data_IF_782989678034
#
_entry.id   IF_782989678034
#
_cell.length_a   1.000
_cell.length_b   1.000
_cell.length_c   1.000
_cell.angle_alpha   90.00
_cell.angle_beta   90.00
_cell.angle_gamma   90.00
#
_symmetry.space_group_name_H-M   'P 1'
#
loop_
_entity.id
_entity.type
_entity.pdbx_description
1 polymer ?
#
# COMPACT_ATOMS: atom_id res chain seq x y z
N UNK A 1 -3.20 -7.22 -29.78
CA UNK A 1 -2.02 -7.68 -28.94
C UNK A 1 -1.62 -6.65 -28.73
N UNK A 2 -1.19 -6.30 -27.40
CA UNK A 2 -0.08 -5.60 -26.90
C UNK A 2 0.79 -6.24 -25.76
N UNK A 3 2.00 -6.13 -25.45
CA UNK A 3 2.82 -6.75 -24.51
C UNK A 3 3.34 -6.10 -23.60
N UNK A 4 3.42 -6.72 -22.13
CA UNK A 4 3.59 -6.01 -21.40
C UNK A 4 5.29 -6.53 -21.07
N UNK A 5 6.31 -6.26 -20.30
CA UNK A 5 7.42 -6.76 -20.38
C UNK A 5 7.62 -6.95 -18.47
N UNK A 6 7.12 -7.68 -17.71
CA UNK A 6 7.66 -8.25 -16.21
C UNK A 6 8.69 -8.17 -16.28
N UNK A 7 9.27 -8.04 -14.84
CA UNK A 7 10.92 -7.97 -14.33
C UNK A 7 10.88 -8.61 -12.83
N UNK A 8 10.62 -9.61 -12.36
CA UNK A 8 10.38 -10.24 -11.35
C UNK A 8 11.88 -9.47 -10.41
N UNK A 9 11.64 -9.22 -9.41
CA UNK A 9 13.00 -8.12 -8.33
C UNK A 9 12.57 -9.16 -7.28
N UNK A 10 13.71 -9.34 -6.19
CA UNK A 10 13.73 -9.48 -4.79
C UNK A 10 13.53 -8.15 -4.08
N UNK A 11 13.82 -7.06 -4.04
CA UNK A 11 13.58 -6.02 -3.69
C UNK A 11 12.96 -4.92 -5.07
N UNK A 12 11.55 -4.33 -4.61
CA UNK A 12 11.15 -3.58 -5.42
C UNK A 12 10.86 -2.05 -5.19
N UNK A 13 11.58 -1.85 -4.06
CA UNK A 13 12.26 0.15 -3.90
C UNK A 13 13.13 -0.25 -4.51
N UNK A 14 14.33 -0.90 -4.62
CA UNK A 14 15.85 -0.95 -5.47
C UNK A 14 15.47 -1.20 -6.42
N UNK A 15 14.85 -1.66 -7.02
CA UNK A 15 14.48 -2.00 -8.56
C UNK A 15 13.53 -0.53 -8.88
N UNK A 16 13.11 -0.23 -8.67
CA UNK A 16 12.14 1.05 -9.23
C UNK A 16 13.17 2.32 -8.73
N UNK A 17 14.71 2.44 -8.09
CA UNK A 17 14.99 3.82 -7.96
C UNK A 17 16.11 3.36 -9.22
N UNK A 18 16.52 1.96 -9.62
CA UNK A 18 17.96 1.98 -10.25
C UNK A 18 16.94 2.21 -11.89
N UNK A 19 15.95 1.67 -11.85
CA UNK A 19 15.52 1.65 -13.13
C UNK A 19 15.03 3.40 -13.55
N UNK A 20 14.38 3.79 -12.90
CA UNK A 20 14.60 5.54 -12.87
C UNK A 20 15.81 6.12 -12.92
N UNK A 21 16.89 5.88 -12.46
CA UNK A 21 18.31 6.23 -12.55
C UNK A 21 19.34 6.15 -13.81
N UNK A 22 18.78 4.35 -14.21
CA UNK A 22 20.14 4.24 -15.04
C UNK A 22 19.18 4.21 -16.52
N UNK A 23 18.29 4.19 -16.75
CA UNK A 23 17.41 4.28 -18.07
C UNK A 23 16.38 5.75 -18.10
N UNK A 24 16.16 6.63 -17.14
CA UNK A 24 15.46 7.36 -16.69
C UNK A 24 14.22 6.87 -17.29
N UNK A 25 13.56 5.86 -16.80
CA UNK A 25 11.95 5.43 -16.59
C UNK A 25 11.34 6.30 -15.36
N UNK A 26 9.96 6.21 -15.69
CA UNK A 26 9.49 6.89 -14.79
C UNK A 26 8.17 6.02 -14.17
N UNK A 27 7.90 6.12 -12.51
CA UNK A 27 7.40 5.14 -11.70
C UNK A 27 5.83 5.80 -12.18
N UNK A 28 4.95 4.90 -13.02
CA UNK A 28 3.77 5.63 -13.49
C UNK A 28 2.80 5.86 -12.22
N UNK A 29 2.52 4.37 -11.98
CA UNK A 29 1.25 3.87 -10.40
C UNK A 29 2.30 2.47 -9.78
N UNK A 30 1.37 2.42 -8.57
CA UNK A 30 1.85 0.81 -8.22
C UNK A 30 0.29 -0.01 -8.22
N UNK A 31 0.79 -1.09 -8.33
CA UNK A 31 -0.35 -2.19 -8.30
C UNK A 31 0.00 -3.04 -7.14
N UNK A 32 -0.58 -2.34 -6.30
CA UNK A 32 -0.83 -3.00 -4.91
C UNK A 32 0.82 -3.15 -4.35
N UNK A 33 1.25 -3.57 -3.10
CA UNK A 33 2.21 -3.12 -2.61
C UNK A 33 3.68 -3.65 -3.41
N UNK A 34 3.36 -4.92 -3.69
CA UNK A 34 4.48 -5.80 -4.63
C UNK A 34 4.40 -6.02 -6.27
N UNK A 35 4.15 -4.64 -6.62
CA UNK A 35 4.10 -4.11 -8.19
C UNK A 35 4.26 -2.90 -8.19
N UNK A 36 4.81 -2.45 -9.41
CA UNK A 36 4.99 -1.04 -9.80
C UNK A 36 4.72 -0.77 -11.54
N UNK A 37 4.33 -0.27 -12.10
CA UNK A 37 4.00 0.32 -13.75
C UNK A 37 5.42 1.10 -13.95
N UNK A 38 6.22 0.77 -14.53
CA UNK A 38 7.35 1.71 -15.08
C UNK A 38 7.25 2.46 -16.73
N UNK A 39 7.22 3.51 -16.81
CA UNK A 39 7.12 3.97 -18.31
C UNK A 39 8.13 4.80 -18.95
N UNK A 40 8.43 5.09 -20.20
CA UNK A 40 9.61 5.58 -20.51
C UNK A 40 9.99 4.58 -21.62
N UNK A 41 9.80 3.34 -21.92
CA UNK A 41 10.00 2.02 -22.79
C UNK A 41 9.22 2.42 -23.62
N UNK A 42 9.55 1.96 -25.19
CA UNK A 42 8.29 1.69 -26.07
C UNK A 42 7.38 0.65 -25.59
N UNK A 43 7.51 -0.23 -24.86
CA UNK A 43 6.56 -1.27 -23.56
C UNK A 43 6.45 -1.05 -22.34
N UNK A 44 5.40 -0.95 -21.29
CA UNK A 44 5.38 -0.30 -20.34
C UNK A 44 6.49 -1.75 -19.38
N UNK A 45 7.14 -1.65 -18.78
CA UNK A 45 7.77 -2.72 -17.77
C UNK A 45 7.27 -2.40 -16.55
N UNK A 46 7.20 -3.98 -15.90
CA UNK A 46 6.34 -3.93 -14.58
C UNK A 46 7.63 -5.05 -13.85
N UNK A 47 7.67 -4.06 -12.84
CA UNK A 47 8.71 -4.45 -11.48
C UNK A 47 7.69 -5.22 -10.30
N UNK A 48 7.84 -6.18 -10.50
CA UNK A 48 7.42 -7.71 -9.25
C UNK A 48 8.37 -8.29 -8.55
N UNK A 49 7.36 -7.68 -7.16
CA UNK A 49 8.53 -8.42 -6.24
C UNK A 49 8.17 -9.64 -5.94
N UNK A 50 9.04 -11.14 -6.19
CA UNK A 50 9.13 -11.86 -5.91
C UNK A 50 10.22 -12.93 -5.02
N UNK A 51 9.89 -13.37 -3.95
CA UNK A 51 11.17 -13.72 -2.86
C UNK A 51 11.77 -14.70 -3.89
N UNK A 52 13.24 -14.85 -3.69
CA UNK A 52 13.96 -16.07 -4.36
C UNK A 52 13.89 -17.10 -3.54
N UNK A 53 14.17 -18.19 -4.53
CA UNK A 53 13.66 -19.72 -4.34
C UNK A 53 11.85 -19.92 -4.61
N UNK A 54 11.41 -19.32 -4.64
CA UNK A 54 9.46 -19.24 -5.53
C UNK A 54 9.76 -19.55 -6.73
N UNK A 55 8.63 -20.76 -6.74
CA UNK A 55 8.75 -21.30 -8.19
C UNK A 55 8.19 -20.13 -9.43
N UNK A 56 8.85 -20.03 -10.76
CA UNK A 56 8.02 -19.24 -11.42
C UNK A 56 6.44 -19.21 -11.78
N UNK A 57 6.09 -20.93 -11.84
CA UNK A 57 4.83 -21.55 -12.27
C UNK A 57 4.88 -22.43 -11.81
N UNK A 58 3.35 -23.46 -11.29
CA UNK A 58 3.06 -24.57 -10.83
C UNK A 58 4.13 -26.07 -11.45
N UNK A 59 3.98 -25.80 -12.90
CA UNK A 59 5.14 -26.58 -13.51
C UNK A 59 6.16 -26.37 -13.84
N UNK A 60 6.75 -25.27 -13.15
CA UNK A 60 8.27 -25.30 -13.59
C UNK A 60 8.97 -25.42 -12.18
N UNK A 61 9.95 -26.42 -12.71
CA UNK A 61 11.00 -27.11 -12.08
C UNK A 61 12.17 -25.98 -11.03
N UNK A 62 12.75 -25.27 -11.87
CA UNK A 62 13.19 -24.18 -11.28
C UNK A 62 12.53 -22.91 -10.75
N UNK A 63 13.50 -22.55 -9.49
CA UNK A 63 12.99 -21.52 -8.87
C UNK A 63 13.53 -19.97 -9.17
N UNK A 64 12.96 -19.17 -8.80
CA UNK A 64 13.68 -17.63 -8.81
C UNK A 64 14.95 -17.38 -8.53
N UNK A 65 15.91 -17.74 -9.28
CA UNK A 65 17.39 -16.77 -8.61
C UNK A 65 17.88 -15.81 -9.63
N UNK A 66 18.20 -14.67 -9.12
CA UNK A 66 18.50 -13.28 -9.37
C UNK A 66 19.99 -13.16 -9.90
N UNK A 67 20.92 -14.47 -9.62
CA UNK A 67 21.82 -14.54 -9.93
C UNK A 67 21.71 -14.31 -11.59
N UNK A 68 22.99 -14.54 -12.49
CA UNK A 68 22.65 -13.98 -13.93
C UNK A 68 22.51 -15.42 -14.75
N UNK A 69 22.21 -16.47 -14.72
CA UNK A 69 22.37 -16.96 -15.51
C UNK A 69 20.67 -17.76 -15.60
N UNK A 70 19.43 -16.80 -14.95
CA UNK A 70 18.41 -17.04 -15.55
C UNK A 70 17.82 -15.28 -15.70
N UNK A 71 17.22 -15.29 -16.23
CA UNK A 71 16.34 -13.99 -16.62
C UNK A 71 14.96 -13.86 -16.15
N UNK A 72 14.66 -13.51 -15.54
CA UNK A 72 13.55 -12.85 -14.24
C UNK A 72 12.78 -12.28 -15.14
N UNK A 73 12.44 -12.29 -16.53
CA UNK A 73 11.64 -11.89 -17.25
C UNK A 73 10.89 -12.79 -18.11
N UNK A 74 9.72 -12.38 -18.11
CA UNK A 74 8.81 -12.70 -18.94
C UNK A 74 7.45 -11.91 -19.72
N UNK A 75 7.18 -12.14 -20.48
CA UNK A 75 6.53 -11.38 -21.28
C UNK A 75 5.61 -12.05 -20.98
N UNK A 76 4.33 -11.01 -21.10
CA UNK A 76 2.66 -11.11 -20.93
C UNK A 76 1.95 -10.49 -22.17
N UNK A 77 1.10 -11.45 -23.15
CA UNK A 77 0.49 -11.03 -24.34
C UNK A 77 -0.81 -10.97 -23.93
N UNK A 78 -1.59 -9.67 -23.92
CA UNK A 78 -2.98 -9.03 -23.71
C UNK A 78 -3.53 -9.23 -24.93
N UNK A 79 -4.37 -10.07 -24.95
CA UNK A 79 -5.58 -10.77 -25.87
C UNK A 79 -6.97 -10.31 -25.77
N UNK A 80 -7.93 -10.47 -26.48
CA UNK A 80 -9.41 -10.44 -26.10
C UNK A 80 -10.18 -11.94 -25.52
N UNK A 81 -9.42 -12.85 -25.61
CA UNK A 81 -9.96 -14.24 -25.47
C UNK A 81 -9.09 -15.03 -24.94
N UNK A 82 -8.78 -15.02 -23.34
CA UNK A 82 -7.71 -15.94 -22.78
C UNK A 82 -7.96 -17.50 -23.48
N UNK A 83 -8.59 -18.17 -23.26
CA UNK A 83 -9.27 -19.36 -23.24
C UNK A 83 -8.66 -19.49 -24.58
N UNK A 84 -9.30 -18.79 -25.87
CA UNK A 84 -8.96 -19.12 -27.23
C UNK A 84 -7.11 -18.68 -27.87
N UNK A 85 -6.53 -18.21 -26.96
CA UNK A 85 -5.58 -17.73 -27.34
C UNK A 85 -4.47 -18.92 -26.63
N UNK A 86 -4.83 -19.29 -25.63
CA UNK A 86 -4.35 -20.56 -24.91
C UNK A 86 -4.52 -21.69 -25.98
N UNK A 87 -5.71 -21.85 -26.03
CA UNK A 87 -5.86 -23.65 -26.96
C UNK A 87 -4.65 -23.37 -28.48
N UNK A 88 -4.72 -21.43 -28.77
CA UNK A 88 -4.01 -21.43 -30.11
C UNK A 88 -2.40 -21.86 -29.92
N UNK A 89 -1.88 -21.12 -28.93
CA UNK A 89 -0.59 -21.50 -28.30
C UNK A 89 -0.33 -23.12 -28.05
N UNK A 90 -1.28 -23.41 -27.32
CA UNK A 90 -0.76 -24.99 -27.30
C UNK A 90 -0.65 -25.80 -28.66
N UNK A 91 -1.81 -25.35 -28.89
CA UNK A 91 -1.68 -26.31 -30.82
C UNK A 91 -0.44 -25.49 -31.58
N UNK A 92 0.29 -24.62 -31.50
CA UNK A 92 1.61 -23.92 -31.92
C UNK A 92 2.65 -24.66 -30.96
N UNK A 93 2.84 -25.65 -30.20
CA UNK A 93 4.02 -25.99 -29.37
C UNK A 93 4.50 -25.40 -27.78
N UNK A 94 3.14 -24.44 -27.53
CA UNK A 94 3.85 -24.20 -26.28
C UNK A 94 2.97 -25.30 -25.22
N UNK A 95 3.61 -25.16 -24.00
CA UNK A 95 3.11 -26.10 -22.78
C UNK A 95 2.27 -24.83 -22.09
N UNK A 96 1.45 -25.25 -21.37
CA UNK A 96 0.27 -24.81 -20.83
C UNK A 96 1.22 -25.34 -18.98
N UNK A 97 1.43 -24.21 -18.21
CA UNK A 97 1.99 -24.72 -17.13
C UNK A 97 0.75 -24.30 -15.65
N UNK A 98 0.20 -23.04 -16.28
CA UNK A 98 -1.07 -22.88 -15.44
C UNK A 98 -1.89 -22.68 -16.02
N UNK A 99 -3.36 -22.70 -15.87
CA UNK A 99 -4.78 -22.62 -16.47
C UNK A 99 -4.59 -21.02 -16.12
N UNK A 100 -5.96 -20.79 -17.15
CA UNK A 100 -6.15 -19.22 -16.58
C UNK A 100 -7.10 -19.13 -15.51
N UNK A 101 -6.20 -18.23 -14.65
CA UNK A 101 -7.48 -18.31 -13.52
C UNK A 101 -7.35 -16.70 -13.63
N UNK A 102 -8.91 -16.46 -12.59
CA UNK A 102 -10.01 -15.38 -12.52
C UNK A 102 -9.21 -14.45 -11.20
N UNK A 103 -9.44 -13.25 -11.95
CA UNK A 103 -8.93 -12.05 -10.69
C UNK A 103 -9.50 -10.90 -10.74
N UNK A 104 -9.64 -10.07 -10.41
CA UNK A 104 -10.49 -8.28 -10.21
C UNK A 104 -9.99 -7.65 -11.37
N UNK A 105 -8.81 -8.07 -11.70
CA UNK A 105 -8.46 -6.97 -13.11
C UNK A 105 -8.39 -7.65 -14.17
N UNK A 106 -8.53 -9.05 -14.57
CA UNK A 106 -8.24 -9.89 -15.41
C UNK A 106 -8.26 -11.29 -15.44
N UNK A 107 -7.75 -11.92 -16.33
CA UNK A 107 -8.10 -13.33 -16.50
C UNK A 107 -6.09 -13.67 -16.93
N UNK A 108 -5.30 -14.53 -16.26
CA UNK A 108 -4.08 -15.16 -16.64
C UNK A 108 -3.80 -16.37 -16.85
N UNK A 109 -2.67 -16.69 -17.83
CA UNK A 109 -2.45 -18.14 -18.13
C UNK A 109 -0.81 -18.05 -18.13
N UNK A 110 0.37 -19.18 -17.80
CA UNK A 110 1.22 -19.54 -17.40
C UNK A 110 1.39 -20.16 -18.24
N UNK A 111 2.24 -19.90 -19.63
CA UNK A 111 2.65 -20.82 -20.37
C UNK A 111 4.28 -20.78 -20.48
N UNK A 112 5.16 -21.91 -20.68
CA UNK A 112 6.45 -21.68 -22.00
C UNK A 112 6.00 -21.98 -23.22
N UNK A 113 6.55 -20.95 -23.72
CA UNK A 113 7.31 -21.43 -25.37
C UNK A 113 7.94 -22.73 -25.91
N UNK A 114 7.84 -22.98 -27.00
CA UNK A 114 8.73 -24.18 -27.15
C UNK A 114 10.08 -24.77 -26.97
N UNK A 115 10.89 -23.31 -26.54
CA UNK A 115 11.94 -23.40 -26.19
C UNK A 115 12.12 -23.11 -24.52
N UNK A 116 11.52 -22.84 -23.83
CA UNK A 116 11.35 -23.42 -22.48
C UNK A 116 11.29 -21.58 -21.54
N UNK A 117 10.75 -20.81 -23.33
CA UNK A 117 10.63 -18.96 -22.50
C UNK A 117 9.22 -19.03 -21.51
N UNK A 118 9.31 -18.45 -20.90
CA UNK A 118 8.32 -18.34 -19.64
C UNK A 118 7.22 -17.24 -20.70
N UNK A 119 6.02 -16.86 -20.70
CA UNK A 119 4.93 -16.14 -21.42
C UNK A 119 3.85 -16.55 -20.33
N UNK A 120 3.06 -15.44 -20.39
CA UNK A 120 1.52 -15.35 -20.10
C UNK A 120 1.04 -15.02 -21.06
N UNK A 121 -0.15 -15.52 -20.87
CA UNK A 121 -1.54 -14.77 -22.12
C UNK A 121 -2.32 -14.23 -20.36
N UNK A 122 -2.47 -12.95 -21.42
CA UNK A 122 -4.17 -12.02 -20.10
C UNK A 122 -4.60 -11.84 -20.93
N UNK A 123 -5.85 -12.02 -20.13
CA UNK A 123 -6.90 -10.82 -20.57
C UNK A 123 -7.67 -9.89 -19.62
N UNK A 124 -7.48 -8.90 -20.00
CA UNK A 124 -8.10 -7.67 -18.71
C UNK A 124 -9.75 -7.84 -19.22
N UNK A 125 -10.04 -7.64 -17.71
CA UNK A 125 -11.18 -7.61 -17.25
C UNK A 125 -11.85 -6.18 -16.27
N UNK A 126 -12.72 -5.52 -16.10
CA UNK A 126 -13.12 -4.72 -16.08
C UNK A 126 -12.26 -3.35 -16.07
N UNK A 127 -11.51 -2.32 -15.01
CA UNK A 127 -10.73 -1.23 -15.52
C UNK A 127 -9.45 -2.27 -15.98
N UNK A 128 -9.18 -3.53 -15.95
CA UNK A 128 -7.37 -3.84 -15.85
C UNK A 128 -7.08 -3.67 -14.62
N UNK A 129 -5.72 -3.21 -14.54
CA UNK A 129 -4.62 -3.20 -13.70
C UNK A 129 -5.12 -1.92 -12.96
N UNK A 130 -6.12 -0.88 -13.52
CA UNK A 130 -6.98 0.08 -12.45
C UNK A 130 -7.20 -0.60 -11.33
N UNK A 131 -7.95 -1.80 -11.20
CA UNK A 131 -8.64 -2.89 -10.01
C UNK A 131 -7.39 -2.77 -8.98
N UNK A 132 -6.26 -3.13 -9.14
CA UNK A 132 -4.70 -3.22 -8.69
C UNK A 132 -4.25 -1.89 -7.99
N UNK A 133 -4.26 -0.83 -8.76
CA UNK A 133 -4.24 0.48 -8.22
C UNK A 133 -5.54 0.64 -6.93
N UNK A 134 -5.02 0.01 -6.03
CA UNK A 134 -5.92 0.27 -4.92
C UNK A 134 -5.87 2.09 -4.63
N UNK A 135 -7.27 2.23 -4.81
CA UNK A 135 -7.34 4.01 -5.15
C UNK A 135 -6.37 4.62 -4.12
N UNK A 136 -5.19 5.65 -4.74
CA UNK A 136 -4.20 6.03 -4.32
C UNK A 136 -5.18 7.01 -2.84
N UNK A 137 -4.83 6.56 -1.67
CA UNK A 137 -5.26 7.19 -0.31
C UNK A 137 -4.89 8.92 -1.17
N UNK A 138 -6.52 9.78 -0.78
CA UNK A 138 -6.48 10.63 -1.64
C UNK A 138 -6.92 11.87 -0.13
N UNK A 139 -5.92 13.14 0.25
CA UNK A 139 -6.00 13.58 1.68
C UNK A 139 -6.63 15.31 0.54
N UNK A 140 -7.81 15.27 1.73
CA UNK A 140 -8.50 16.76 1.49
C UNK A 140 -8.66 17.44 2.52
N UNK A 141 -8.32 18.86 2.63
CA UNK A 141 -8.53 19.42 4.08
C UNK A 141 -9.98 19.00 4.20
N UNK A 142 -9.83 19.36 5.75
CA UNK A 142 -11.71 19.58 6.09
C UNK A 142 -12.20 21.13 6.68
N UNK A 143 -13.16 21.22 6.85
CA UNK A 143 -13.68 22.32 7.17
C UNK A 143 -14.74 22.27 8.90
N UNK A 144 -14.91 23.05 9.11
CA UNK A 144 -15.75 23.34 10.79
C UNK A 144 -16.89 22.93 10.46
N UNK A 145 -17.38 22.80 8.85
CA UNK A 145 -18.47 21.51 8.42
C UNK A 145 -18.74 20.13 8.78
N UNK A 146 -17.30 19.71 8.69
CA UNK A 146 -16.81 18.33 8.52
C UNK A 146 -17.10 17.55 10.28
N UNK A 147 -17.19 18.52 11.42
CA UNK A 147 -17.11 17.95 12.53
C UNK A 147 -17.80 16.83 12.81
N UNK A 148 -19.02 16.89 12.66
CA UNK A 148 -20.21 15.65 12.87
C UNK A 148 -19.76 14.35 12.24
N UNK A 149 -19.32 14.78 10.72
CA UNK A 149 -18.81 13.20 10.28
C UNK A 149 -17.62 12.91 10.57
N UNK A 150 -16.44 13.41 10.93
CA UNK A 150 -15.55 12.82 12.27
C UNK A 150 -15.46 12.45 13.09
N UNK A 151 -16.84 13.23 13.84
CA UNK A 151 -17.00 12.79 15.01
C UNK A 151 -17.30 11.67 15.30
N UNK A 152 -18.47 11.61 14.29
CA UNK A 152 -19.41 9.89 13.78
C UNK A 152 -17.88 8.89 13.87
N UNK A 153 -17.44 9.12 12.95
CA UNK A 153 -15.84 8.50 12.27
C UNK A 153 -15.20 7.82 13.22
N UNK A 154 -14.73 8.85 14.29
CA UNK A 154 -13.79 8.87 15.49
C UNK A 154 -14.63 7.99 16.42
N UNK A 155 -15.98 7.89 16.74
CA UNK A 155 -16.89 7.31 17.56
C UNK A 155 -16.70 5.40 17.16
N UNK A 156 -16.80 5.36 15.93
CA UNK A 156 -16.92 4.09 15.05
C UNK A 156 -15.03 3.24 15.71
N UNK A 157 -14.31 4.30 14.82
CA UNK A 157 -12.97 3.76 14.86
C UNK A 157 -12.56 2.94 16.24
N UNK A 158 -13.11 4.06 17.47
CA UNK A 158 -12.62 4.06 18.75
C UNK A 158 -13.30 2.78 19.74
N UNK A 159 -14.55 2.26 19.21
CA UNK A 159 -15.77 1.60 19.75
C UNK A 159 -15.22 0.45 19.99
N UNK A 160 -14.92 -0.57 19.78
CA UNK A 160 -14.03 -1.74 20.45
C UNK A 160 -13.29 -1.54 21.38
N UNK A 161 -11.87 -0.70 21.15
CA UNK A 161 -10.85 -0.44 21.85
C UNK A 161 -11.70 0.24 23.06
N UNK A 162 -12.65 0.87 22.95
CA UNK A 162 -13.22 1.67 24.21
C UNK A 162 -14.20 0.57 25.17
N UNK A 163 -15.07 0.06 24.37
CA UNK A 163 -15.88 -0.94 25.35
C UNK A 163 -14.90 -1.94 25.70
N UNK A 164 -14.10 -2.50 25.42
CA UNK A 164 -12.94 -3.31 25.65
C UNK A 164 -12.56 -2.91 27.27
N UNK A 165 -12.11 -1.63 27.42
CA UNK A 165 -12.00 -0.98 28.65
C UNK A 165 -13.10 -0.33 29.59
N UNK A 166 -14.18 -0.56 29.08
CA UNK A 166 -15.38 -0.72 29.73
C UNK A 166 -15.51 1.05 30.17
N UNK A 167 -14.97 1.71 28.99
CA UNK A 167 -14.96 3.71 28.90
C UNK A 167 -15.29 3.83 27.59
N UNK A 168 -16.23 3.22 27.19
CA UNK A 168 -17.37 3.52 25.85
C UNK A 168 -18.16 5.09 26.06
N UNK A 169 -18.21 5.97 25.95
CA UNK A 169 -19.27 7.23 25.96
C UNK A 169 -18.80 7.88 24.74
N UNK A 170 -20.35 7.88 23.87
CA UNK A 170 -20.17 8.71 22.58
C UNK A 170 -19.88 10.12 23.08
N UNK A 171 -20.79 10.58 23.50
CA UNK A 171 -20.63 12.00 24.23
C UNK A 171 -18.95 12.45 24.67
N UNK A 172 -18.07 11.69 25.69
CA UNK A 172 -17.20 11.76 25.43
C UNK A 172 -16.50 11.73 24.35
N UNK A 173 -16.37 10.65 23.89
CA UNK A 173 -15.52 11.01 22.13
C UNK A 173 -15.71 11.83 21.58
N UNK A 174 -17.07 12.53 21.00
CA UNK A 174 -17.06 13.40 20.25
C UNK A 174 -16.60 14.82 20.99
N UNK A 175 -16.69 15.08 22.26
CA UNK A 175 -15.81 16.00 23.32
C UNK A 175 -14.49 15.91 23.53
N UNK A 176 -14.20 14.69 22.95
CA UNK A 176 -12.70 14.93 22.98
C UNK A 176 -11.96 14.80 21.40
N UNK A 177 -12.61 15.09 20.57
CA UNK A 177 -12.34 15.67 19.22
C UNK A 177 -12.62 17.52 19.14
N UNK A 178 -13.50 17.39 19.43
CA UNK A 178 -14.32 19.14 20.18
C UNK A 178 -13.07 20.04 20.05
N UNK A 179 -12.25 19.20 21.61
CA UNK A 179 -11.76 19.55 22.45
C UNK A 179 -10.53 20.10 21.35
N UNK A 180 -9.78 19.59 20.98
CA UNK A 180 -8.45 19.45 19.51
C UNK A 180 -8.96 19.46 18.01
N UNK A 181 -10.10 19.88 17.94
CA UNK A 181 -10.10 19.74 16.60
C UNK A 181 -9.56 21.25 15.88
N UNK A 182 -9.04 21.11 14.95
CA UNK A 182 -8.38 22.18 14.39
C UNK A 182 -8.44 22.18 12.59
N UNK A 183 -9.21 22.04 12.20
CA UNK A 183 -9.67 22.17 11.03
C UNK A 183 -8.81 22.44 9.52
N UNK A 184 -7.67 23.25 9.62
CA UNK A 184 -6.56 23.78 9.30
C UNK A 184 -5.23 22.66 9.57
N UNK A 185 -5.57 21.92 10.28
CA UNK A 185 -4.34 21.10 10.77
C UNK A 185 -4.98 19.52 10.92
N UNK A 186 -6.11 19.41 9.92
CA UNK A 186 -6.55 17.95 9.92
C UNK A 186 -6.96 17.74 8.47
N UNK A 187 -7.17 16.36 8.21
CA UNK A 187 -7.41 16.10 6.75
C UNK A 187 -8.02 15.14 6.87
N UNK A 188 -8.84 14.38 5.37
CA UNK A 188 -10.12 13.30 5.37
C UNK A 188 -9.55 12.61 5.05
N UNK A 189 -9.43 11.22 5.10
CA UNK A 189 -8.52 9.87 4.45
C UNK A 189 -9.65 9.78 3.63
N UNK A 190 -9.19 9.65 2.13
CA UNK A 190 -10.43 9.05 0.58
C UNK A 190 -9.83 8.01 0.58
N UNK A 191 -10.40 7.15 0.20
CA UNK A 191 -10.40 5.66 -0.74
C UNK A 191 -11.35 5.53 -1.14
N UNK A 192 -11.53 4.92 -2.94
CA UNK A 192 -12.14 4.48 -3.55
C UNK A 192 -13.21 5.88 -3.74
N UNK A 193 -13.37 6.88 -3.37
CA UNK A 193 -13.99 7.91 -3.53
C UNK A 193 -14.91 8.12 -2.06
N UNK A 194 -14.73 7.22 -1.27
CA UNK A 194 -15.28 7.49 -0.10
C UNK A 194 -14.43 7.75 1.23
N UNK A 195 -14.93 8.67 2.03
CA UNK A 195 -14.20 9.14 3.85
C UNK A 195 -14.11 8.04 4.19
N UNK A 196 -13.28 7.31 4.61
CA UNK A 196 -12.93 6.68 5.30
C UNK A 196 -12.17 6.67 6.18
N UNK A 197 -11.39 7.56 6.44
CA UNK A 197 -10.99 8.05 8.07
C UNK A 197 -10.65 9.44 8.04
N UNK A 198 -9.89 9.99 9.40
CA UNK A 198 -9.07 11.16 9.19
C UNK A 198 -7.71 11.68 9.94
N UNK A 199 -7.11 11.91 9.58
CA UNK A 199 -6.21 12.66 10.72
C UNK A 199 -5.72 14.13 10.75
N UNK A 200 -5.27 14.30 12.19
CA UNK A 200 -4.71 15.71 12.47
C UNK A 200 -3.29 15.64 13.30
N UNK A 201 -2.92 16.70 12.07
CA UNK A 201 -1.01 16.69 12.30
C UNK A 201 -0.71 18.06 12.87
N UNK A 202 -0.63 18.44 13.28
CA UNK A 202 -0.45 20.11 14.44
C UNK A 202 1.27 20.44 14.25
N UNK A 203 1.66 21.36 14.16
CA UNK A 203 2.86 21.98 14.89
C UNK A 203 2.72 21.66 16.67
N UNK A 204 4.04 21.09 16.98
CA UNK A 204 4.34 21.57 18.42
C UNK A 204 5.61 21.45 18.70
N UNK A 205 5.77 22.63 19.55
CA UNK A 205 7.43 22.73 19.91
C UNK A 205 8.12 23.09 18.70
N UNK A 206 9.13 21.75 18.68
CA UNK A 206 10.23 21.84 17.88
C UNK A 206 9.51 20.94 16.71
N UNK A 207 8.55 20.15 16.79
CA UNK A 207 8.23 19.08 15.79
C UNK A 207 6.79 19.07 15.35
N UNK A 208 6.14 17.82 15.23
CA UNK A 208 4.61 17.87 14.79
C UNK A 208 4.08 16.53 16.26
N UNK A 209 2.74 16.98 16.51
CA UNK A 209 1.71 16.23 16.51
C UNK A 209 1.04 15.66 15.95
N UNK A 210 0.29 14.16 16.13
CA UNK A 210 -0.39 13.55 14.97
C UNK A 210 -1.78 13.23 16.62
N UNK A 211 -2.67 14.24 16.44
CA UNK A 211 -3.06 13.64 17.67
C UNK A 211 -4.35 13.22 17.46
N UNK A 212 -5.17 13.11 15.94
CA UNK A 212 -5.98 11.51 15.77
C UNK A 212 -5.19 11.14 14.14
N UNK A 213 -5.20 9.70 14.34
CA UNK A 213 -5.39 8.98 13.32
C UNK A 213 -6.43 8.29 13.29
N UNK A 214 -7.70 7.90 12.55
CA UNK A 214 -8.78 7.31 12.40
C UNK A 214 -8.72 6.60 10.89
N UNK A 215 -9.04 5.38 11.17
CA UNK A 215 -9.92 4.47 9.95
C UNK A 215 -11.15 3.48 10.46
N UNK A 216 -11.92 3.80 9.45
CA UNK A 216 -13.25 2.98 10.22
C UNK A 216 -13.25 1.54 9.98
N UNK A 217 -13.16 0.92 10.56
CA UNK A 217 -13.07 -0.86 11.10
C UNK A 217 -13.56 -1.34 9.51
N UNK A 218 -14.22 -0.94 8.86
CA UNK A 218 -14.74 -1.66 7.22
C UNK A 218 -13.68 -1.57 6.67
N UNK A 219 -12.58 -0.26 6.50
CA UNK A 219 -11.25 0.05 6.01
C UNK A 219 -9.90 0.10 6.49
N UNK A 220 -9.75 -0.68 7.90
CA UNK A 220 -8.70 -1.24 8.37
C UNK A 220 -8.20 -2.41 7.69
N UNK A 221 -6.89 -2.69 8.23
CA UNK A 221 -6.06 -4.10 7.32
C UNK A 221 -5.83 -4.17 6.38
N UNK A 222 -6.40 -3.16 5.17
CA UNK A 222 -6.27 -2.68 3.70
C UNK A 222 -4.36 -1.87 4.11
N UNK A 223 -3.98 -1.63 4.78
CA UNK A 223 -2.33 -0.96 4.95
C UNK A 223 -2.99 1.06 4.56
N UNK A 224 -3.85 1.08 4.75
CA UNK A 224 -4.40 2.87 4.85
C UNK A 224 -3.29 3.23 5.61
N UNK A 225 -4.05 2.81 7.15
CA UNK A 225 -2.91 3.84 7.81
C UNK A 225 -1.23 3.71 7.75
N UNK A 226 -0.64 2.86 7.04
CA UNK A 226 0.41 3.07 7.03
C UNK A 226 0.74 3.57 5.67
N UNK A 227 -0.31 3.79 5.30
CA UNK A 227 0.13 4.62 4.10
C UNK A 227 -0.06 6.46 4.67
N UNK A 228 -0.36 6.98 5.28
CA UNK A 228 -0.79 7.58 6.34
C UNK A 228 0.53 7.95 6.94
N UNK A 229 0.71 7.11 7.65
CA UNK A 229 2.33 7.20 8.50
C UNK A 229 3.04 7.31 7.53
N UNK A 230 3.39 6.67 6.39
CA UNK A 230 4.74 7.08 5.26
C UNK A 230 4.83 8.28 4.84
N UNK A 231 3.53 8.86 4.60
CA UNK A 231 3.63 10.41 3.85
C UNK A 231 3.63 11.41 5.57
N UNK A 232 3.37 11.07 6.41
CA UNK A 232 3.74 12.27 7.68
C UNK A 232 4.91 12.18 7.98
N UNK A 233 5.74 10.86 7.75
CA UNK A 233 6.85 10.52 8.38
C UNK A 233 7.91 11.14 6.96
N UNK A 234 7.48 10.68 5.89
CA UNK A 234 8.48 11.61 4.87
C UNK A 234 8.76 12.98 5.18
N UNK A 235 7.00 13.68 5.26
CA UNK A 235 7.34 15.03 5.61
C UNK A 235 8.04 15.53 6.84
N UNK A 236 7.98 14.97 7.80
CA UNK A 236 8.93 14.97 9.06
C UNK A 236 10.35 14.95 8.58
N UNK A 237 11.01 13.86 8.37
CA UNK A 237 11.95 14.01 7.84
C UNK A 237 12.52 14.33 7.15
N UNK A 238 12.21 15.13 5.51
CA UNK A 238 12.13 15.98 5.22
C UNK A 238 12.53 17.65 5.35
N UNK A 239 12.21 17.47 6.84
CA UNK A 239 12.18 18.77 7.27
C UNK A 239 13.12 18.67 8.92
N UNK A 240 13.18 17.53 8.60
CA UNK A 240 14.02 17.23 9.87
C UNK A 240 13.20 17.17 11.42
N UNK A 241 12.10 17.22 11.30
CA UNK A 241 10.92 17.34 12.36
C UNK A 241 10.82 15.68 13.29
N UNK A 242 11.06 15.87 14.23
CA UNK A 242 10.25 14.59 15.51
C UNK A 242 8.74 14.46 14.96
N UNK A 243 8.33 13.37 15.23
CA UNK A 243 6.67 13.25 15.60
C UNK A 243 6.32 12.62 17.06
N UNK A 244 5.57 13.21 17.68
CA UNK A 244 4.89 12.69 18.47
C UNK A 244 3.63 12.21 18.63
N UNK A 245 2.95 11.26 19.46
CA UNK A 245 1.82 10.94 18.88
C UNK A 245 0.89 9.99 20.92
N UNK A 246 -0.20 10.21 21.26
CA UNK A 246 -0.71 9.90 22.17
C UNK A 246 -1.75 8.49 21.69
N UNK A 247 -1.64 7.12 21.92
CA UNK A 247 -2.57 6.06 21.99
C UNK A 247 -2.65 5.10 22.69
N UNK A 248 -4.11 5.48 22.91
CA UNK A 248 -4.65 4.60 23.84
C UNK A 248 -4.33 3.07 24.37
N UNK A 249 -3.75 2.98 25.98
CA UNK A 249 -3.20 1.37 26.54
C UNK A 249 -4.37 0.70 26.07
N UNK A 250 -3.02 -0.67 26.04
CA UNK A 250 -4.13 -1.72 25.35
C UNK A 250 -4.44 -1.85 23.98
N UNK A 251 -4.42 -0.27 23.35
CA UNK A 251 -4.94 -0.71 22.02
C UNK A 251 -4.08 -1.47 20.93
N UNK A 252 -4.52 -2.11 19.73
CA UNK A 252 -3.61 -2.28 18.81
C UNK A 252 -3.10 -1.11 18.34
N UNK A 253 -3.21 -0.44 18.60
CA UNK A 253 -2.24 1.26 17.65
C UNK A 253 -1.05 1.19 18.55
N UNK A 254 -0.80 0.79 19.14
CA UNK A 254 0.49 1.19 20.11
C UNK A 254 1.52 -0.03 19.65
N UNK A 255 1.07 -1.54 18.84
CA UNK A 255 2.01 -1.84 18.04
C UNK A 255 2.33 -1.52 16.70
N UNK A 256 0.93 -0.66 16.37
CA UNK A 256 1.14 -0.09 14.76
C UNK A 256 2.17 1.47 14.71
N UNK A 257 1.97 2.20 16.14
CA UNK A 257 3.54 3.07 16.05
C UNK A 257 4.53 2.40 16.22
N UNK A 258 4.51 1.31 17.06
CA UNK A 258 6.03 0.73 16.96
C UNK A 258 7.08 0.41 16.11
N UNK A 259 6.00 -0.17 15.24
CA UNK A 259 6.79 -0.55 13.73
C UNK A 259 7.25 0.28 12.91
N UNK A 260 6.38 1.56 13.33
CA UNK A 260 6.41 3.04 12.01
C UNK A 260 7.69 3.32 13.14
N UNK A 261 8.86 2.85 13.78
CA UNK A 261 9.75 3.64 14.24
C UNK A 261 9.89 4.61 15.62
N UNK A 262 8.52 4.43 16.38
CA UNK A 262 8.06 5.20 17.37
C UNK A 262 8.79 4.41 18.55
N UNK A 263 8.95 5.41 19.31
CA UNK A 263 9.78 4.98 20.96
C UNK A 263 8.63 5.70 22.03
N UNK A 264 8.36 4.78 22.65
CA UNK A 264 7.75 5.28 24.31
C UNK A 264 8.67 6.37 24.85
N UNK A 265 7.85 7.39 25.24
CA UNK A 265 8.26 8.87 25.77
C UNK A 265 7.70 8.63 27.68
N UNK A 266 6.78 8.68 27.31
CA UNK A 266 5.68 8.58 28.59
C UNK A 266 4.62 7.82 28.52
N UNK A 267 4.36 7.24 29.43
CA UNK A 267 2.93 7.10 30.40
C UNK A 267 1.64 7.69 31.00
N UNK A 268 0.61 7.63 30.79
CA UNK A 268 -0.42 7.97 32.05
C UNK A 268 -0.92 6.79 32.43
N UNK A 269 -1.89 7.38 33.05
CA UNK A 269 -3.03 6.16 33.86
C UNK A 269 -4.05 5.69 32.07
N UNK A 270 -4.00 6.02 31.33
CA UNK A 270 -4.54 5.80 30.28
C UNK A 270 -4.09 5.91 28.94
N UNK A 271 -2.62 6.79 28.46
CA UNK A 271 -2.50 6.87 27.53
C UNK A 271 -0.71 6.72 27.84
N UNK A 272 -0.20 5.82 26.33
CA UNK A 272 0.98 5.80 26.18
C UNK A 272 1.70 6.98 25.52
N UNK A 273 2.36 7.95 26.17
CA UNK A 273 2.65 8.96 24.52
C UNK A 273 4.23 8.02 24.03
N UNK A 274 4.27 8.53 22.71
CA UNK A 274 5.41 8.05 21.72
C UNK A 274 5.98 9.44 21.23
N UNK A 275 7.13 9.39 20.81
CA UNK A 275 7.95 10.23 19.82
C UNK A 275 8.79 8.96 18.99
N UNK A 276 8.68 9.86 18.25
CA UNK A 276 9.82 9.41 16.65
C UNK A 276 10.57 10.55 16.41
N UNK A 277 11.88 9.95 16.91
CA UNK A 277 13.17 11.28 16.63
C UNK A 277 13.69 11.77 15.09
N UNK A 278 14.23 12.77 14.90
CA UNK A 278 14.69 12.98 13.44
C UNK A 278 15.87 11.71 13.47
N UNK A 279 15.61 11.17 12.26
CA UNK A 279 16.81 10.24 11.47
C UNK A 279 18.29 10.52 11.86
N UNK A 280 18.55 9.62 12.72
CA UNK A 280 19.93 10.23 12.84
C UNK A 280 20.64 11.02 13.87
N UNK A 281 19.90 11.74 14.55
CA UNK A 281 19.76 12.17 15.87
C UNK A 281 19.46 11.10 17.02
N UNK A 282 20.26 10.47 17.75
CA UNK A 282 19.77 10.10 18.78
C UNK A 282 20.35 10.79 19.81
N UNK A 283 19.56 10.88 20.87
CA UNK A 283 18.97 11.29 22.18
C UNK A 283 20.68 11.09 22.72
#
# INVERSE_FOLDING_TARGET
MHILVNIDVPDLEHAIDFYRRAFGLTLHRRLGPKAAEMLGANAPIYLLEKAAGTPAASAARQTRDYARHWTPVHLDVVVEDVDRAVDQAVAAGARLEDPAASHAWGRIAHLSDPYGHGICILQFLGRGYDELSGADVQYSPVSEADFDALATLRIEAMRDSLEQLGRFDPERARQRLRNTFQPEHTWAIQHNGQRVGFYALRPEGAGLRLDHLYVVPAAQGQGLGSQVMRRILKEADSRGLPVAVGALRGSDSNRFYRRHGFVQAAESEWDIDYRRPVPGQDD
#
